data_IF_667198950599
#
_entry.id   IF_667198950599
#
_cell.length_a   1.000
_cell.length_b   1.000
_cell.length_c   1.000
_cell.angle_alpha   90.00
_cell.angle_beta   90.00
_cell.angle_gamma   90.00
#
_symmetry.space_group_name_H-M   'P 1'
#
loop_
_entity.id
_entity.type
_entity.pdbx_description
1 polymer ?
#
# COMPACT_ATOMS: atom_id res chain seq x y z
N UNK A 1 46.65 -44.51 -56.03
CA UNK A 1 47.09 -42.92 -55.93
C UNK A 1 46.35 -42.10 -55.80
N UNK A 2 46.38 -41.06 -55.52
CA UNK A 2 45.52 -39.63 -55.32
C UNK A 2 44.89 -39.74 -53.85
N UNK A 3 45.87 -39.09 -52.78
CA UNK A 3 45.52 -38.15 -51.89
C UNK A 3 46.50 -36.59 -52.06
N UNK A 4 46.08 -36.19 -51.18
CA UNK A 4 44.87 -35.15 -50.56
C UNK A 4 44.82 -33.73 -51.04
N UNK A 5 45.21 -32.42 -50.25
CA UNK A 5 44.44 -32.39 -49.25
C UNK A 5 43.16 -31.10 -49.53
N UNK A 6 42.65 -30.17 -48.47
CA UNK A 6 42.71 -29.34 -47.28
C UNK A 6 41.43 -28.90 -46.71
N UNK A 7 41.29 -28.70 -45.72
CA UNK A 7 41.56 -29.06 -43.86
C UNK A 7 40.42 -28.42 -43.70
N UNK A 8 40.32 -28.66 -42.16
CA UNK A 8 40.82 -28.42 -40.67
C UNK A 8 41.23 -26.84 -40.24
N UNK A 9 41.39 -26.35 -39.53
CA UNK A 9 41.39 -27.19 -37.91
C UNK A 9 40.24 -26.67 -37.08
N UNK A 10 40.17 -27.81 -35.70
CA UNK A 10 40.12 -27.01 -34.43
C UNK A 10 40.62 -27.82 -33.10
N UNK A 11 40.47 -26.86 -32.43
CA UNK A 11 41.81 -27.36 -31.70
C UNK A 11 42.32 -25.72 -30.48
N UNK A 12 42.15 -26.21 -29.11
CA UNK A 12 42.98 -25.18 -28.21
C UNK A 12 41.70 -24.84 -27.24
N UNK A 13 41.38 -25.50 -26.08
CA UNK A 13 42.19 -26.22 -24.72
C UNK A 13 42.26 -24.44 -23.84
N UNK A 14 41.58 -24.36 -23.01
CA UNK A 14 42.64 -24.21 -21.30
C UNK A 14 41.66 -25.06 -19.86
N UNK A 15 42.01 -25.26 -18.85
CA UNK A 15 40.99 -25.39 -17.39
C UNK A 15 40.95 -24.49 -16.55
N UNK A 16 40.45 -24.92 -15.33
CA UNK A 16 40.19 -24.86 -14.14
C UNK A 16 39.31 -24.09 -13.36
N UNK A 17 39.09 -24.55 -12.23
CA UNK A 17 38.80 -23.65 -10.48
C UNK A 17 37.25 -22.96 -10.79
N UNK A 18 36.20 -23.37 -10.04
CA UNK A 18 35.88 -23.83 -8.90
C UNK A 18 34.95 -24.92 -8.40
N UNK A 19 34.47 -24.74 -6.99
CA UNK A 19 34.31 -26.00 -6.28
C UNK A 19 33.25 -25.73 -5.71
N UNK A 20 32.36 -26.33 -5.08
CA UNK A 20 31.22 -26.83 -3.84
C UNK A 20 31.34 -27.98 -3.00
N UNK A 21 32.33 -27.23 -1.84
CA UNK A 21 32.25 -28.78 -0.77
C UNK A 21 31.33 -28.70 -0.05
N UNK A 22 30.67 -29.57 0.25
CA UNK A 22 31.05 -30.80 1.02
C UNK A 22 30.60 -30.92 2.56
N UNK A 23 29.62 -31.75 2.79
CA UNK A 23 29.95 -33.46 3.78
C UNK A 23 29.00 -34.61 3.59
N UNK A 24 29.79 -35.58 4.00
CA UNK A 24 29.50 -36.83 3.36
C UNK A 24 30.02 -37.90 4.17
N UNK A 25 28.96 -39.09 4.36
CA UNK A 25 29.27 -39.78 5.71
C UNK A 25 27.91 -40.71 5.77
N UNK A 26 27.28 -41.48 4.97
CA UNK A 26 27.60 -42.54 4.30
C UNK A 26 27.24 -43.80 4.87
N UNK A 27 26.11 -44.47 4.99
CA UNK A 27 25.72 -45.57 5.81
C UNK A 27 26.01 -46.63 4.77
N UNK A 28 26.53 -47.67 5.75
CA UNK A 28 26.87 -49.09 5.42
C UNK A 28 25.77 -50.18 5.30
N UNK A 29 25.62 -51.75 4.58
CA UNK A 29 24.38 -52.43 4.29
C UNK A 29 24.11 -52.89 5.57
N UNK A 30 22.73 -53.28 5.57
CA UNK A 30 21.92 -54.54 5.83
C UNK A 30 22.07 -55.75 6.57
N UNK A 31 21.33 -56.96 7.43
CA UNK A 31 20.21 -57.31 6.61
C UNK A 31 19.00 -57.55 7.22
N UNK A 32 18.09 -58.07 6.65
CA UNK A 32 16.62 -58.42 7.05
C UNK A 32 16.72 -59.96 8.67
N UNK A 33 15.75 -59.77 9.48
CA UNK A 33 15.24 -60.33 10.14
C UNK A 33 13.38 -60.34 10.49
N UNK A 34 13.33 -61.45 10.57
CA UNK A 34 11.50 -61.67 10.69
C UNK A 34 10.78 -62.28 12.21
N UNK A 35 9.97 -62.08 12.79
CA UNK A 35 9.23 -62.11 14.14
C UNK A 35 9.80 -62.10 15.45
N UNK A 36 9.55 -61.83 16.66
CA UNK A 36 7.97 -62.71 17.14
C UNK A 36 7.80 -61.36 18.25
N UNK A 37 6.49 -62.17 18.84
CA UNK A 37 6.24 -61.37 20.16
C UNK A 37 7.17 -61.92 21.34
N UNK A 38 7.13 -60.91 22.37
CA UNK A 38 6.55 -61.73 24.03
C UNK A 38 6.93 -60.48 24.46
N UNK A 39 6.29 -61.07 26.27
CA UNK A 39 5.37 -60.01 26.80
C UNK A 39 6.21 -59.88 28.31
N UNK A 40 6.81 -59.41 29.07
CA UNK A 40 7.03 -59.44 30.26
C UNK A 40 7.03 -57.47 31.12
N UNK A 41 6.90 -57.63 32.00
CA UNK A 41 6.64 -56.28 33.18
C UNK A 41 7.25 -56.42 34.38
N UNK A 42 7.87 -55.51 34.92
CA UNK A 42 8.83 -55.25 35.88
C UNK A 42 9.60 -54.12 36.25
N UNK A 43 8.85 -53.07 36.74
CA UNK A 43 8.94 -52.50 38.08
C UNK A 43 10.33 -51.84 39.11
N UNK A 44 10.61 -50.50 38.83
CA UNK A 44 11.73 -49.83 39.72
C UNK A 44 12.77 -49.83 39.13
N UNK A 45 13.77 -48.85 39.89
CA UNK A 45 13.72 -47.83 40.86
C UNK A 45 14.83 -46.45 39.98
N UNK A 46 15.11 -45.41 40.83
CA UNK A 46 15.81 -44.46 41.79
C UNK A 46 16.38 -43.68 39.83
N UNK A 47 16.04 -41.92 40.32
CA UNK A 47 17.24 -41.39 39.47
C UNK A 47 18.15 -40.24 40.41
N UNK A 48 19.73 -40.50 39.83
CA UNK A 48 20.23 -39.27 40.62
C UNK A 48 21.46 -38.74 39.95
N UNK A 49 21.56 -37.40 39.65
CA UNK A 49 22.77 -36.52 39.50
C UNK A 49 23.19 -36.62 37.66
N UNK A 50 23.90 -35.64 37.49
CA UNK A 50 24.00 -34.23 37.30
C UNK A 50 24.65 -33.83 36.23
N UNK A 51 25.37 -32.35 35.71
CA UNK A 51 24.42 -31.19 36.23
C UNK A 51 24.34 -30.33 34.99
N UNK A 52 24.58 -28.97 35.00
CA UNK A 52 24.90 -27.43 34.31
C UNK A 52 25.07 -27.66 32.87
N UNK A 53 24.49 -26.17 31.86
CA UNK A 53 24.76 -24.96 32.46
C UNK A 53 23.28 -23.90 32.26
N UNK A 54 24.05 -22.48 32.57
CA UNK A 54 22.45 -22.28 32.70
C UNK A 54 23.11 -20.36 31.86
N UNK A 55 22.20 -19.83 31.61
CA UNK A 55 22.36 -18.45 31.34
C UNK A 55 21.04 -17.89 32.43
N UNK A 56 21.28 -16.17 32.71
CA UNK A 56 20.32 -15.54 33.73
C UNK A 56 19.23 -15.18 32.93
N UNK A 57 18.40 -14.71 34.35
CA UNK A 57 16.92 -14.29 33.64
C UNK A 57 17.37 -12.72 34.92
N UNK A 58 16.34 -11.95 35.05
CA UNK A 58 16.11 -10.96 35.77
C UNK A 58 15.04 -10.79 37.16
N UNK A 59 15.79 -10.03 38.15
CA UNK A 59 15.16 -10.44 39.21
C UNK A 59 13.99 -9.69 39.79
N UNK A 60 12.39 -10.40 40.52
CA UNK A 60 11.15 -9.83 40.84
C UNK A 60 10.90 -9.33 41.88
N UNK A 61 10.13 -8.85 42.38
CA UNK A 61 10.11 -7.89 43.40
C UNK A 61 9.11 -8.05 44.04
N UNK A 62 8.94 -8.12 45.78
CA UNK A 62 8.03 -8.60 46.72
C UNK A 62 7.65 -6.98 47.35
N UNK A 63 5.85 -7.14 47.79
CA UNK A 63 5.26 -8.29 48.22
C UNK A 63 4.14 -8.22 48.71
N UNK A 64 3.44 -9.03 49.29
CA UNK A 64 2.60 -9.29 50.26
C UNK A 64 1.38 -8.86 50.73
N UNK A 65 0.58 -9.24 51.94
CA UNK A 65 -0.91 -9.57 51.20
C UNK A 65 -2.36 -9.22 52.00
N UNK A 66 -2.82 -10.10 51.61
CA UNK A 66 -4.56 -10.07 52.16
C UNK A 66 -5.82 -9.58 52.16
N UNK A 67 -6.75 -10.11 51.50
CA UNK A 67 -7.91 -10.71 51.95
C UNK A 67 -9.02 -9.83 53.04
N UNK A 68 -10.19 -9.62 53.05
CA UNK A 68 -10.95 -9.39 53.98
C UNK A 68 -12.65 -8.89 53.30
N UNK A 69 -13.47 -9.36 54.03
CA UNK A 69 -14.95 -9.01 53.49
C UNK A 69 -15.69 -8.29 54.41
N UNK A 70 -17.11 -7.90 53.80
CA UNK A 70 -18.25 -7.08 54.45
C UNK A 70 -19.23 -6.67 53.46
N UNK A 71 -20.41 -6.58 53.64
CA UNK A 71 -21.35 -5.52 53.12
C UNK A 71 -21.91 -4.43 53.55
N UNK A 72 -23.52 -4.05 53.30
CA UNK A 72 -23.60 -2.65 53.19
C UNK A 72 -24.78 -1.80 53.50
N UNK A 73 -25.43 -1.11 53.82
CA UNK A 73 -25.60 0.23 52.98
C UNK A 73 -25.52 1.59 54.01
N UNK A 74 -25.49 2.64 53.26
CA UNK A 74 -25.89 3.80 54.22
C UNK A 74 -26.31 4.97 53.38
N UNK A 75 -27.12 6.13 53.24
CA UNK A 75 -27.39 7.33 52.95
C UNK A 75 -27.43 8.01 53.97
N UNK A 76 -26.86 9.30 54.09
CA UNK A 76 -26.64 10.73 55.23
C UNK A 76 -26.65 12.04 54.85
N UNK A 77 -27.07 12.98 55.03
CA UNK A 77 -27.21 14.22 54.84
C UNK A 77 -26.82 15.54 55.23
N UNK A 78 -26.13 17.00 55.08
CA UNK A 78 -25.08 17.55 55.28
C UNK A 78 -25.68 18.32 56.35
N UNK A 79 -24.48 18.77 57.28
CA UNK A 79 -24.76 20.15 58.19
C UNK A 79 -23.52 21.12 58.17
N UNK A 80 -23.64 22.19 58.53
CA UNK A 80 -22.80 23.28 58.28
C UNK A 80 -22.26 23.79 59.61
N UNK A 81 -20.92 24.41 59.20
CA UNK A 81 -20.36 25.23 60.17
C UNK A 81 -18.98 26.15 59.64
N UNK A 82 -19.01 27.39 59.79
CA UNK A 82 -18.33 28.43 60.57
C UNK A 82 -16.96 28.88 59.11
N UNK A 83 -17.06 30.00 59.37
CA UNK A 83 -15.76 30.77 58.51
C UNK A 83 -14.14 31.28 59.35
N UNK A 84 -13.54 31.96 59.00
CA UNK A 84 -13.54 33.43 57.91
C UNK A 84 -12.06 32.89 56.90
N UNK A 85 -12.12 33.81 55.48
CA UNK A 85 -12.81 35.61 55.06
C UNK A 85 -12.25 35.98 54.01
N UNK A 86 -12.83 36.87 53.41
CA UNK A 86 -12.68 37.87 52.43
C UNK A 86 -12.17 38.84 52.19
N UNK A 87 -10.89 39.13 51.49
CA UNK A 87 -9.92 40.49 50.58
C UNK A 87 -10.32 40.61 49.66
N UNK A 88 -10.36 41.53 48.85
CA UNK A 88 -10.32 42.31 47.39
C UNK A 88 -8.97 42.48 46.51
N UNK A 89 -9.68 42.46 45.02
CA UNK A 89 -8.18 43.08 43.87
C UNK A 89 -9.10 44.59 44.15
N UNK A 90 -8.22 45.02 43.04
CA UNK A 90 -8.27 46.79 42.88
C UNK A 90 -8.59 47.33 42.24
N UNK A 91 -9.06 48.52 41.84
CA UNK A 91 -9.61 49.02 40.72
C UNK A 91 -8.32 50.41 40.62
N UNK A 92 -8.20 50.66 39.44
CA UNK A 92 -7.26 52.16 39.19
C UNK A 92 -6.77 52.47 37.66
N UNK A 93 -7.83 52.95 37.16
CA UNK A 93 -7.71 54.35 35.82
C UNK A 93 -6.89 54.17 34.79
N UNK A 94 -7.20 55.25 34.04
CA UNK A 94 -6.97 55.29 32.02
C UNK A 94 -6.11 56.89 32.11
N UNK A 95 -5.47 57.31 31.17
CA UNK A 95 -6.28 57.54 29.84
C UNK A 95 -4.56 57.19 29.02
N UNK A 96 -5.23 56.83 27.36
CA UNK A 96 -4.05 57.89 26.47
C UNK A 96 -4.96 57.15 25.13
N UNK A 97 -5.33 58.05 23.88
CA UNK A 97 -5.95 58.10 23.06
C UNK A 97 -5.01 58.82 21.33
N UNK A 98 -5.31 57.31 20.46
CA UNK A 98 -4.81 57.84 18.80
C UNK A 98 -5.77 56.92 17.75
N UNK A 99 -5.68 57.73 16.90
CA UNK A 99 -6.40 57.36 16.02
C UNK A 99 -6.98 56.53 14.94
N UNK A 100 -7.66 55.43 14.20
CA UNK A 100 -8.14 54.48 13.16
C UNK A 100 -7.36 55.31 11.54
N UNK A 101 -6.43 54.70 11.27
CA UNK A 101 -6.67 54.73 9.78
C UNK A 101 -6.96 53.64 9.00
N UNK A 102 -7.65 54.28 7.52
CA UNK A 102 -8.29 52.91 6.88
C UNK A 102 -7.08 52.91 5.17
N UNK A 103 -7.13 51.94 5.38
CA UNK A 103 -6.30 51.57 3.79
C UNK A 103 -5.59 50.29 3.50
N UNK A 104 -5.28 49.45 2.64
CA UNK A 104 -6.02 49.62 1.12
C UNK A 104 -5.98 48.24 0.73
N UNK A 105 -6.81 47.94 -0.37
CA UNK A 105 -6.83 46.70 -1.11
C UNK A 105 -5.34 46.46 -2.02
N UNK A 106 -5.07 44.77 -1.96
CA UNK A 106 -4.17 44.48 -2.84
C UNK A 106 -3.95 45.03 -4.49
N UNK A 107 -3.34 45.65 -4.69
CA UNK A 107 -2.92 46.18 -6.00
C UNK A 107 -2.46 45.14 -7.42
N UNK A 108 -3.33 45.20 -8.21
CA UNK A 108 -2.45 44.25 -9.64
C UNK A 108 -1.16 44.88 -10.29
N UNK A 109 0.14 44.24 -10.46
CA UNK A 109 0.95 44.15 -11.35
C UNK A 109 1.11 43.66 -13.05
N UNK A 110 1.46 44.25 -13.44
CA UNK A 110 1.07 44.42 -14.98
C UNK A 110 2.72 43.75 -15.33
N UNK A 111 3.23 42.96 -16.59
CA UNK A 111 4.41 42.76 -16.74
C UNK A 111 5.38 43.84 -17.36
N UNK A 112 6.64 43.54 -17.18
CA UNK A 112 7.49 44.92 -17.63
C UNK A 112 8.26 44.32 -19.10
N UNK A 113 8.18 44.88 -20.18
CA UNK A 113 9.12 44.57 -21.45
C UNK A 113 9.87 45.66 -21.68
N UNK A 114 11.34 45.41 -22.41
CA UNK A 114 12.10 46.16 -23.11
C UNK A 114 13.80 46.44 -23.08
N UNK A 115 13.96 46.06 -23.71
CA UNK A 115 15.59 46.70 -24.71
C UNK A 115 16.77 46.71 -23.42
N UNK A 116 17.57 46.16 -23.93
CA UNK A 116 19.03 46.01 -24.21
C UNK A 116 20.08 47.48 -23.92
N UNK A 117 21.32 47.44 -24.43
CA UNK A 117 22.48 48.00 -23.63
C UNK A 117 23.08 48.95 -24.20
N UNK A 118 24.27 49.79 -23.36
CA UNK A 118 24.79 50.97 -23.48
C UNK A 118 26.63 50.66 -23.07
N UNK A 119 27.24 51.03 -23.70
CA UNK A 119 28.65 51.23 -24.29
C UNK A 119 29.43 52.12 -23.79
N UNK A 120 30.65 52.37 -22.67
CA UNK A 120 31.90 53.17 -22.32
C UNK A 120 31.39 53.16 -21.28
N UNK A 121 32.86 53.88 -20.42
CA UNK A 121 34.35 54.17 -20.67
C UNK A 121 35.28 54.13 -19.53
N UNK A 122 36.64 53.85 -20.19
CA UNK A 122 37.37 53.73 -18.71
C UNK A 122 37.99 54.71 -17.82
N UNK A 123 38.36 54.50 -16.37
CA UNK A 123 38.64 55.61 -15.75
C UNK A 123 40.14 55.41 -15.55
N UNK A 124 40.91 55.92 -14.72
CA UNK A 124 42.06 55.63 -13.97
C UNK A 124 42.06 56.03 -12.90
N UNK A 125 42.98 55.63 -11.94
CA UNK A 125 43.83 56.52 -10.83
C UNK A 125 43.89 55.78 -9.43
N UNK A 126 45.07 55.92 -8.78
CA UNK A 126 45.47 55.87 -7.57
C UNK A 126 45.56 54.49 -6.99
N UNK A 127 46.08 54.07 -5.71
CA UNK A 127 47.27 53.96 -5.22
C UNK A 127 47.61 52.95 -4.61
N UNK A 128 49.00 52.47 -4.79
CA UNK A 128 49.84 51.32 -4.37
C UNK A 128 50.20 51.68 -2.69
N UNK A 129 49.42 50.50 -1.86
CA UNK A 129 50.07 50.65 -0.30
C UNK A 129 50.77 48.96 -0.56
N UNK A 130 52.33 49.41 0.03
CA UNK A 130 53.30 48.48 0.41
C UNK A 130 53.07 47.95 2.05
N UNK A 131 53.19 46.52 2.34
CA UNK A 131 52.83 45.63 3.46
C UNK A 131 53.55 45.58 4.65
N UNK A 132 52.98 45.02 5.46
CA UNK A 132 53.88 44.40 6.91
C UNK A 132 53.72 42.85 7.04
N UNK A 133 54.90 42.49 7.67
CA UNK A 133 55.01 41.14 8.25
C UNK A 133 53.96 39.89 8.21
N UNK A 134 54.11 38.81 7.65
CA UNK A 134 53.76 37.52 7.89
C UNK A 134 53.74 36.86 9.80
N UNK A 135 52.49 37.14 10.34
CA UNK A 135 52.35 36.51 11.96
C UNK A 135 52.49 35.05 11.76
N UNK A 136 53.49 34.61 12.37
CA UNK A 136 53.35 32.88 13.11
C UNK A 136 52.10 32.37 14.05
N UNK A 137 52.24 31.30 13.78
CA UNK A 137 51.59 30.23 14.62
C UNK A 137 50.17 30.47 15.60
N UNK A 138 48.93 30.46 15.06
CA UNK A 138 47.65 29.90 16.10
C UNK A 138 47.48 28.75 15.57
N UNK A 139 46.83 28.08 16.95
CA UNK A 139 46.73 26.38 16.79
C UNK A 139 45.37 25.88 16.16
N UNK A 140 45.73 24.48 15.33
CA UNK A 140 44.67 24.62 14.83
C UNK A 140 43.88 23.77 15.82
N UNK A 141 42.02 24.83 16.02
CA UNK A 141 41.27 24.51 17.31
C UNK A 141 40.42 23.23 16.45
N UNK A 142 39.72 22.38 17.29
CA UNK A 142 39.05 21.28 16.85
C UNK A 142 37.50 22.27 16.29
N UNK A 143 37.53 22.81 15.10
CA UNK A 143 36.66 23.31 14.33
C UNK A 143 35.26 22.28 14.63
N UNK A 144 34.07 21.91 15.48
CA UNK A 144 33.07 21.30 14.93
C UNK A 144 32.61 21.79 13.71
N UNK A 145 33.31 20.55 12.95
CA UNK A 145 32.26 20.58 11.21
C UNK A 145 30.73 21.25 11.28
N UNK A 146 30.67 22.34 10.34
CA UNK A 146 29.03 22.49 10.18
C UNK A 146 28.00 21.82 9.62
N UNK A 147 27.37 20.94 10.23
CA UNK A 147 26.43 19.56 9.66
C UNK A 147 26.20 20.33 7.94
N UNK A 148 27.13 19.82 7.36
CA UNK A 148 27.62 19.62 5.61
C UNK A 148 26.05 19.84 4.85
N UNK A 149 24.85 19.45 5.50
CA UNK A 149 23.98 19.69 4.80
C UNK A 149 23.51 21.21 4.55
N UNK A 150 24.09 22.08 5.44
CA UNK A 150 23.61 23.81 4.63
C UNK A 150 24.05 23.80 3.96
N UNK A 151 25.04 23.74 2.93
CA UNK A 151 26.00 24.29 1.62
C UNK A 151 25.69 23.33 0.85
N UNK A 152 24.60 22.29 0.70
CA UNK A 152 24.11 21.12 -0.35
C UNK A 152 23.72 22.50 -1.69
N UNK A 153 23.78 22.22 -2.57
CA UNK A 153 22.60 22.71 -3.98
C UNK A 153 21.00 21.87 -3.55
N UNK A 154 20.17 22.95 -3.61
CA UNK A 154 19.10 22.44 -3.44
C UNK A 154 18.47 21.20 -4.26
N UNK A 155 18.82 20.75 -4.92
CA UNK A 155 18.79 19.66 -5.51
C UNK A 155 18.95 18.37 -5.11
N UNK A 156 20.34 18.26 -3.83
CA UNK A 156 21.08 17.29 -3.41
C UNK A 156 20.25 17.61 -1.80
N UNK A 157 20.01 18.44 -1.33
CA UNK A 157 19.10 18.89 -0.77
C UNK A 157 17.75 17.81 -0.89
N UNK A 158 16.93 18.12 -1.46
CA UNK A 158 15.71 17.25 -2.44
C UNK A 158 15.55 15.56 -2.33
N UNK A 159 17.32 15.51 -2.98
CA UNK A 159 17.45 13.98 -3.26
C UNK A 159 17.18 13.35 -1.66
N UNK A 160 18.10 13.98 -0.17
CA UNK A 160 17.97 13.58 0.88
C UNK A 160 16.68 13.04 1.71
N UNK A 161 15.58 14.10 1.24
CA UNK A 161 14.44 13.81 1.57
C UNK A 161 12.96 13.15 0.32
N UNK A 162 13.60 13.36 -0.92
CA UNK A 162 12.85 12.48 -1.69
C UNK A 162 14.28 11.16 -2.31
N UNK A 163 14.38 10.53 -1.59
CA UNK A 163 15.55 8.91 -2.22
C UNK A 163 14.90 8.30 -2.82
N UNK A 164 13.56 8.51 -3.19
CA UNK A 164 12.83 7.48 -3.94
C UNK A 164 11.42 8.38 -4.71
N UNK A 165 10.30 7.82 -5.11
CA UNK A 165 9.35 8.28 -6.01
C UNK A 165 8.50 9.77 -4.82
N UNK A 166 8.71 9.67 -4.24
CA UNK A 166 7.99 10.37 -3.26
C UNK A 166 9.06 10.96 -2.41
N UNK A 167 8.18 12.25 -1.71
CA UNK A 167 9.35 13.07 -0.19
C UNK A 167 8.62 11.97 0.93
N UNK A 168 9.77 11.97 1.87
CA UNK A 168 9.55 11.22 3.14
C UNK A 168 8.75 11.61 4.02
N UNK A 169 7.67 12.30 3.74
CA UNK A 169 6.82 13.48 4.79
C UNK A 169 5.08 12.97 4.79
N UNK A 170 4.52 13.51 5.14
CA UNK A 170 3.02 14.05 5.12
C UNK A 170 2.11 14.25 3.28
N UNK A 171 2.03 13.14 2.85
CA UNK A 171 1.64 13.69 1.38
C UNK A 171 0.40 14.46 1.32
N UNK A 172 0.36 14.72 0.22
CA UNK A 172 -1.05 16.01 -0.35
C UNK A 172 -1.58 14.86 -1.20
N UNK A 173 -2.98 15.28 -1.77
CA UNK A 173 -3.25 14.52 -2.87
C UNK A 173 -2.78 14.46 -3.77
N UNK A 174 -2.22 14.98 -4.84
CA UNK A 174 -1.25 15.31 -5.88
C UNK A 174 -0.12 14.26 -6.06
N UNK A 175 0.28 14.52 -4.40
CA UNK A 175 2.14 13.82 -4.22
C UNK A 175 1.44 12.21 -4.82
N UNK A 176 0.21 11.60 -4.19
CA UNK A 176 -0.12 10.18 -4.10
C UNK A 176 -0.03 9.64 -5.66
N UNK A 177 -1.08 10.81 -6.43
CA UNK A 177 -0.97 10.46 -7.74
C UNK A 177 -0.18 10.68 -8.56
N UNK A 178 0.87 11.60 -8.78
CA UNK A 178 2.57 11.52 -9.12
C UNK A 178 3.17 10.36 -9.10
N UNK A 179 2.89 10.11 -7.58
CA UNK A 179 3.72 8.99 -6.42
C UNK A 179 3.94 7.55 -7.05
N UNK A 180 2.23 7.45 -7.35
CA UNK A 180 1.57 6.37 -7.86
C UNK A 180 2.07 5.83 -9.15
N UNK A 181 1.73 6.77 -10.16
CA UNK A 181 2.18 7.36 -11.70
C UNK A 181 3.97 7.32 -11.97
N UNK A 182 4.87 7.72 -10.92
CA UNK A 182 5.97 7.66 -10.99
C UNK A 182 6.57 6.40 -10.76
N UNK A 183 5.89 5.72 -9.92
CA UNK A 183 5.92 4.29 -9.49
C UNK A 183 6.15 2.71 -10.37
N UNK A 184 4.86 3.27 -10.71
CA UNK A 184 4.61 2.50 -12.25
C UNK A 184 5.62 2.89 -13.33
N UNK A 185 5.91 3.99 -13.76
CA UNK A 185 7.11 4.29 -14.55
C UNK A 185 8.50 3.56 -14.08
N UNK A 186 9.20 3.57 -13.28
CA UNK A 186 10.15 3.66 -12.36
C UNK A 186 10.69 1.62 -12.82
N UNK A 187 9.37 1.16 -12.23
CA UNK A 187 9.00 -0.37 -12.48
C UNK A 187 8.40 -0.79 -13.57
N UNK A 188 8.04 -0.47 -14.49
CA UNK A 188 7.04 -1.54 -15.27
C UNK A 188 6.50 -2.25 -15.31
N UNK A 189 7.81 -3.63 -15.12
CA UNK A 189 7.80 -4.93 -14.52
C UNK A 189 6.69 -5.32 -13.97
N UNK A 190 7.48 -5.04 -12.79
CA UNK A 190 7.17 -5.13 -11.20
C UNK A 190 5.30 -4.33 -10.97
N UNK A 191 4.81 -3.94 -12.04
CA UNK A 191 3.29 -3.20 -12.06
C UNK A 191 2.73 -3.61 -13.13
N UNK A 192 3.07 -3.23 -14.49
CA UNK A 192 1.99 -3.34 -15.24
C UNK A 192 2.12 -5.17 -15.68
N UNK A 193 3.77 -5.24 -15.59
CA UNK A 193 3.87 -6.64 -16.46
C UNK A 193 3.32 -7.74 -15.19
N UNK A 194 3.47 -7.88 -13.81
CA UNK A 194 2.95 -8.46 -13.06
C UNK A 194 1.34 -8.01 -13.25
N UNK A 195 1.04 -7.38 -13.56
CA UNK A 195 -0.85 -6.98 -13.72
C UNK A 195 -1.28 -7.71 -15.12
N UNK A 196 -0.50 -7.96 -15.87
CA UNK A 196 -0.44 -8.29 -17.38
C UNK A 196 -0.81 -10.13 -17.09
N UNK A 197 0.55 -10.58 -16.11
CA UNK A 197 0.19 -11.44 -15.46
C UNK A 197 -0.68 -12.25 -14.89
N UNK A 198 -0.99 -11.54 -14.18
CA UNK A 198 -2.09 -11.92 -13.02
C UNK A 198 -3.28 -11.94 -13.44
N UNK A 199 -3.60 -10.78 -14.21
CA UNK A 199 -5.09 -10.89 -15.15
C UNK A 199 -4.91 -11.96 -15.79
N UNK A 200 -3.84 -12.04 -17.00
CA UNK A 200 -3.74 -13.33 -17.76
C UNK A 200 -3.73 -14.53 -17.04
N UNK A 201 -3.79 -15.29 -16.57
CA UNK A 201 -3.91 -16.18 -15.73
C UNK A 201 -5.37 -16.25 -14.78
N UNK A 202 -5.74 -15.74 -14.91
CA UNK A 202 -7.14 -14.96 -14.10
C UNK A 202 -8.16 -15.07 -15.29
N UNK A 203 -7.91 -14.38 -16.20
CA UNK A 203 -8.82 -14.07 -17.64
C UNK A 203 -8.88 -15.46 -18.82
N UNK A 204 -7.92 -16.24 -18.64
CA UNK A 204 -7.92 -17.80 -19.43
C UNK A 204 -9.35 -18.15 -18.90
N UNK A 205 -9.23 -18.77 -18.01
CA UNK A 205 -10.38 -19.99 -17.41
C UNK A 205 -12.05 -19.01 -17.21
N UNK A 206 -11.90 -17.69 -17.17
CA UNK A 206 -13.02 -16.69 -16.90
C UNK A 206 -13.81 -16.26 -18.18
N UNK A 207 -12.75 -16.61 -19.30
CA UNK A 207 -13.40 -16.33 -20.94
C UNK A 207 -14.08 -18.11 -21.18
N UNK A 208 -12.86 -19.16 -20.41
CA UNK A 208 -13.61 -20.31 -20.61
C UNK A 208 -14.87 -20.88 -19.85
N UNK A 209 -15.02 -20.20 -18.67
CA UNK A 209 -16.61 -20.28 -18.26
C UNK A 209 -17.71 -19.32 -18.61
N UNK A 210 -16.90 -18.26 -19.21
CA UNK A 210 -18.32 -17.04 -19.65
C UNK A 210 -18.70 -17.64 -20.96
N UNK A 211 -17.63 -18.45 -21.67
CA UNK A 211 -18.21 -19.57 -23.12
C UNK A 211 -19.03 -20.26 -22.85
N UNK A 212 -19.24 -20.99 -21.70
CA UNK A 212 -20.16 -21.95 -21.60
C UNK A 212 -21.36 -21.68 -21.03
N UNK A 213 -21.69 -20.54 -20.92
CA UNK A 213 -23.21 -20.45 -19.80
C UNK A 213 -24.02 -20.39 -21.01
N UNK A 214 -24.24 -20.14 -22.68
CA UNK A 214 -25.45 -20.86 -22.95
C UNK A 214 -25.45 -22.25 -22.90
N UNK A 215 -24.45 -23.49 -22.55
CA UNK A 215 -24.85 -24.76 -22.34
C UNK A 215 -24.67 -24.97 -21.17
N UNK A 216 -24.35 -24.32 -20.11
CA UNK A 216 -25.12 -24.74 -18.76
C UNK A 216 -26.13 -24.43 -18.23
N UNK A 217 -26.93 -23.48 -18.99
CA UNK A 217 -27.88 -22.37 -18.71
C UNK A 217 -28.91 -22.84 -19.88
N UNK A 218 -29.21 -23.27 -20.64
CA UNK A 218 -30.23 -23.20 -21.84
C UNK A 218 -31.38 -22.79 -21.48
N UNK A 219 -31.84 -22.16 -20.61
CA UNK A 219 -33.06 -21.71 -20.24
C UNK A 219 -33.24 -20.18 -20.36
N UNK A 220 -31.66 -19.80 -20.15
CA UNK A 220 -31.97 -17.93 -20.55
C UNK A 220 -31.78 -17.58 -22.05
N UNK A 221 -32.41 -16.53 -22.25
CA UNK A 221 -32.29 -15.60 -23.19
C UNK A 221 -31.27 -15.11 -23.60
N UNK A 222 -30.72 -14.87 -24.88
CA UNK A 222 -29.27 -14.55 -24.66
C UNK A 222 -28.82 -13.13 -24.63
N UNK A 223 -29.48 -12.05 -24.25
CA UNK A 223 -29.39 -11.15 -23.39
C UNK A 223 -29.04 -11.02 -21.75
N UNK A 224 -30.03 -12.42 -21.37
CA UNK A 224 -29.85 -12.94 -19.73
C UNK A 224 -28.67 -13.56 -19.72
N UNK A 225 -28.23 -14.78 -21.02
CA UNK A 225 -27.14 -15.28 -20.87
C UNK A 225 -25.68 -14.15 -20.65
N UNK A 226 -26.09 -13.60 -21.58
CA UNK A 226 -25.07 -11.97 -21.38
C UNK A 226 -24.97 -11.25 -20.05
N UNK A 227 -26.07 -10.67 -19.73
CA UNK A 227 -26.06 -10.37 -18.36
C UNK A 227 -25.25 -11.12 -17.12
N UNK A 228 -25.83 -12.66 -17.00
CA UNK A 228 -24.99 -13.94 -16.24
C UNK A 228 -23.32 -13.48 -16.60
N UNK A 229 -22.75 -13.78 -18.12
CA UNK A 229 -21.48 -13.63 -18.08
C UNK A 229 -20.65 -12.69 -18.39
N UNK A 230 -21.31 -10.94 -17.74
CA UNK A 230 -20.32 -10.47 -17.27
C UNK A 230 -20.30 -10.26 -16.09
N UNK A 231 -20.61 -11.08 -15.31
CA UNK A 231 -20.27 -10.66 -14.10
C UNK A 231 -19.18 -11.91 -13.74
N UNK A 232 -18.60 -13.07 -14.53
CA UNK A 232 -17.47 -13.85 -14.63
C UNK A 232 -16.36 -13.00 -14.35
N UNK A 233 -16.22 -12.10 -15.48
CA UNK A 233 -15.08 -11.52 -15.59
C UNK A 233 -14.86 -9.95 -14.53
N UNK A 234 -15.98 -9.69 -14.10
CA UNK A 234 -16.15 -8.65 -12.90
C UNK A 234 -15.57 -9.07 -12.12
N UNK A 235 -16.32 -10.07 -11.19
CA UNK A 235 -15.89 -11.16 -10.18
C UNK A 235 -14.09 -11.02 -10.17
N UNK A 236 -13.91 -11.66 -11.58
CA UNK A 236 -12.45 -12.25 -11.60
C UNK A 236 -11.20 -10.86 -11.85
N UNK A 237 -11.63 -9.82 -12.15
CA UNK A 237 -11.04 -8.09 -12.45
C UNK A 237 -10.95 -7.96 -10.84
N UNK A 238 -12.14 -7.90 -9.74
CA UNK A 238 -11.97 -8.04 -8.39
C UNK A 238 -11.29 -8.57 -7.43
N UNK A 239 -10.83 -9.95 -7.98
CA UNK A 239 -9.68 -10.79 -7.48
C UNK A 239 -8.41 -10.57 -7.58
N UNK A 240 -8.54 -10.28 -8.71
CA UNK A 240 -7.07 -9.86 -9.61
C UNK A 240 -6.49 -8.39 -8.90
N UNK A 241 -7.42 -7.63 -8.90
CA UNK A 241 -7.13 -6.48 -8.15
C UNK A 241 -7.03 -6.18 -6.93
N UNK A 242 -7.28 -6.96 -6.09
CA UNK A 242 -7.12 -7.33 -4.57
C UNK A 242 -5.47 -8.20 -4.62
N UNK A 243 -5.35 -9.08 -5.64
CA UNK A 243 -3.83 -10.24 -5.56
C UNK A 243 -2.99 -8.99 -6.03
N UNK A 244 -3.10 -8.00 -6.68
CA UNK A 244 -1.98 -6.78 -7.38
C UNK A 244 -1.94 -5.61 -6.86
N UNK A 245 -2.81 -5.54 -5.81
CA UNK A 245 -2.71 -4.33 -4.58
C UNK A 245 -1.77 -5.30 -3.98
N UNK A 246 -1.32 -6.01 -3.48
CA UNK A 246 -0.13 -6.61 -2.74
C UNK A 246 1.26 -6.87 -3.42
N UNK A 247 0.89 -6.93 -4.44
CA UNK A 247 1.83 -7.03 -5.34
C UNK A 247 2.99 -5.23 -5.43
N UNK A 248 1.59 -4.62 -5.88
CA UNK A 248 2.29 -3.34 -6.08
C UNK A 248 2.80 -2.34 -4.92
N UNK A 249 1.78 -3.26 -3.57
CA UNK A 249 2.34 -2.15 -2.33
C UNK A 249 3.15 -2.49 -1.70
N UNK A 250 4.34 -3.63 -1.79
CA UNK A 250 5.96 -3.69 -1.92
C UNK A 250 6.52 -3.18 -2.72
N UNK A 251 6.05 -3.16 -4.49
CA UNK A 251 7.00 -2.30 -5.15
C UNK A 251 7.07 -0.69 -5.04
N UNK A 252 5.65 -0.24 -4.37
CA UNK A 252 5.66 0.68 -4.06
C UNK A 252 6.48 1.34 -2.60
N UNK A 253 6.80 0.35 -1.58
CA UNK A 253 7.79 0.65 -0.53
C UNK A 253 8.79 0.58 -0.84
N UNK A 254 9.02 0.12 -1.80
CA UNK A 254 10.93 -0.50 -2.32
C UNK A 254 11.34 1.20 -3.41
N UNK A 255 10.54 1.34 -3.96
CA UNK A 255 10.40 2.50 -4.44
C UNK A 255 10.43 3.97 -4.17
N UNK A 256 9.62 4.43 -2.85
CA UNK A 256 9.92 5.29 -2.15
C UNK A 256 11.42 5.02 -1.32
N UNK A 257 12.15 4.06 -0.92
CA UNK A 257 12.79 4.25 -0.42
C UNK A 257 14.42 4.33 -1.64
N UNK A 258 13.95 4.51 -3.14
CA UNK A 258 14.97 4.65 -4.22
C UNK A 258 15.39 3.53 -4.87
N UNK A 259 14.82 2.07 -4.57
CA UNK A 259 15.45 0.95 -5.41
C UNK A 259 14.26 0.90 -6.07
N UNK A 260 14.87 -0.15 -7.21
CA UNK A 260 13.63 -0.80 -8.55
C UNK A 260 13.60 -2.20 -8.01
N UNK A 261 12.49 -2.86 -8.36
CA UNK A 261 11.82 -4.14 -8.13
C UNK A 261 11.38 -4.88 -9.76
N UNK A 262 11.66 -5.77 -10.18
CA UNK A 262 11.74 -6.91 -11.26
C UNK A 262 10.41 -7.73 -10.38
N UNK A 263 9.99 -8.54 -11.59
CA UNK A 263 8.73 -9.68 -11.32
C UNK A 263 9.23 -10.37 -10.18
N UNK A 264 10.44 -11.43 -10.44
CA UNK A 264 11.20 -12.13 -9.36
C UNK A 264 11.21 -11.74 -8.21
N UNK A 265 11.61 -10.76 -7.76
CA UNK A 265 11.83 -9.70 -6.62
C UNK A 265 10.39 -9.46 -6.04
N UNK A 266 9.92 -9.21 -6.53
CA UNK A 266 8.20 -8.92 -6.08
C UNK A 266 7.28 -9.87 -5.69
N UNK A 267 7.24 -11.40 -6.79
CA UNK A 267 6.88 -12.41 -5.99
C UNK A 267 7.69 -13.23 -4.90
N UNK A 268 9.21 -12.96 -4.61
CA UNK A 268 9.41 -13.74 -3.71
C UNK A 268 9.42 -13.21 -2.68
N UNK A 269 9.00 -11.47 -2.24
CA UNK A 269 8.35 -11.22 -1.39
C UNK A 269 6.96 -11.06 -0.99
N UNK A 270 6.35 -11.32 -1.88
CA UNK A 270 4.75 -11.41 -1.38
C UNK A 270 4.38 -13.18 -1.57
N UNK A 271 4.94 -13.86 -1.97
CA UNK A 271 4.25 -15.51 -2.46
C UNK A 271 4.11 -15.62 -0.75
N UNK A 272 4.83 -15.99 -0.07
CA UNK A 272 4.36 -15.99 1.37
C UNK A 272 3.44 -15.62 2.12
N UNK A 273 2.83 -14.51 1.26
CA UNK A 273 1.49 -14.09 1.97
C UNK A 273 0.58 -14.03 1.19
N UNK A 274 0.37 -14.66 0.12
CA UNK A 274 -1.01 -15.12 -0.59
C UNK A 274 -1.73 -15.58 -0.25
N UNK A 275 -1.48 -16.66 0.76
CA UNK A 275 -2.95 -17.03 1.65
C UNK A 275 -3.19 -16.04 2.41
N UNK A 276 -2.41 -15.27 2.89
CA UNK A 276 -3.30 -13.93 3.77
C UNK A 276 -4.04 -12.78 2.98
N UNK A 277 -3.10 -12.53 1.98
CA UNK A 277 -3.72 -11.98 0.94
C UNK A 277 -5.52 -12.36 0.90
N UNK A 278 -5.59 -13.71 -0.27
CA UNK A 278 -6.84 -14.35 0.13
C UNK A 278 -7.67 -14.56 1.16
N UNK A 279 -6.67 -14.49 2.22
CA UNK A 279 -7.72 -14.60 3.40
C UNK A 279 -8.24 -13.35 4.31
N UNK A 280 -7.50 -12.11 3.82
CA UNK A 280 -8.46 -10.72 3.82
C UNK A 280 -8.81 -10.26 2.64
N UNK A 281 -9.16 -10.80 1.73
CA UNK A 281 -10.06 -10.76 0.60
C UNK A 281 -10.85 -11.32 0.91
N UNK A 282 -11.37 -12.81 1.21
CA UNK A 282 -12.36 -13.42 1.69
C UNK A 282 -13.47 -12.63 2.70
N UNK A 283 -12.38 -11.87 3.59
CA UNK A 283 -13.24 -11.99 4.96
C UNK A 283 -13.40 -10.45 4.39
N UNK A 284 -12.95 -9.80 3.87
CA UNK A 284 -14.02 -8.25 3.38
C UNK A 284 -14.93 -8.71 2.13
N UNK A 285 -15.19 -9.44 1.35
CA UNK A 285 -15.98 -10.08 0.27
C UNK A 285 -16.99 -10.72 0.99
N UNK A 286 -17.12 -11.02 2.52
CA UNK A 286 -17.99 -11.99 2.95
C UNK A 286 -18.51 -10.82 4.02
N UNK A 287 -17.80 -9.87 4.31
CA UNK A 287 -18.16 -8.76 5.14
C UNK A 287 -19.29 -7.49 4.24
N UNK A 288 -18.86 -7.40 3.43
CA UNK A 288 -19.92 -6.69 2.14
C UNK A 288 -20.89 -7.44 1.70
N UNK A 289 -20.86 -8.55 1.46
CA UNK A 289 -21.71 -9.57 0.87
C UNK A 289 -22.84 -10.09 2.28
N UNK A 290 -22.65 -9.83 3.09
CA UNK A 290 -23.36 -9.91 5.04
C UNK A 290 -24.26 -8.97 5.01
N UNK A 291 -23.50 -7.66 4.62
CA UNK A 291 -24.19 -6.53 5.11
C UNK A 291 -25.03 -6.34 3.68
N UNK A 292 -24.75 -6.45 2.25
CA UNK A 292 -25.48 -6.57 1.22
C UNK A 292 -26.97 -7.23 1.10
N UNK A 293 -26.42 -8.71 1.42
CA UNK A 293 -27.43 -9.46 1.82
C UNK A 293 -28.33 -9.25 3.05
N UNK A 294 -27.92 -8.81 4.17
CA UNK A 294 -28.73 -8.03 5.38
C UNK A 294 -29.86 -7.10 5.32
N UNK A 295 -29.17 -5.77 4.69
CA UNK A 295 -30.03 -5.21 4.21
C UNK A 295 -30.98 -5.33 2.91
N UNK A 296 -30.42 -5.86 2.00
CA UNK A 296 -31.49 -6.43 0.96
C UNK A 296 -33.20 -7.13 1.74
N UNK A 297 -32.65 -8.25 2.64
CA UNK A 297 -33.18 -9.29 3.05
C UNK A 297 -34.39 -8.45 3.93
N UNK A 298 -33.63 -7.44 5.05
CA UNK A 298 -34.54 -6.58 5.53
C UNK A 298 -35.68 -5.61 4.62
N UNK A 299 -35.10 -5.33 3.62
CA UNK A 299 -35.77 -4.77 2.88
C UNK A 299 -37.11 -5.54 2.25
N UNK A 300 -36.64 -6.71 1.53
CA UNK A 300 -37.68 -7.28 1.02
C UNK A 300 -39.27 -8.14 2.10
N UNK A 301 -38.21 -8.07 3.82
CA UNK A 301 -39.34 -8.57 4.82
C UNK A 301 -40.26 -7.58 5.31
N UNK A 302 -39.81 -6.28 4.91
CA UNK A 302 -40.72 -5.08 5.10
C UNK A 302 -41.80 -4.62 4.38
N UNK A 303 -41.02 -5.45 3.12
CA UNK A 303 -42.53 -5.01 1.63
C UNK A 303 -43.09 -5.82 1.68
N UNK A 304 -42.95 -7.35 2.32
CA UNK A 304 -44.10 -8.45 2.43
C UNK A 304 -44.60 -8.05 3.90
N UNK A 305 -44.47 -7.52 4.91
CA UNK A 305 -44.66 -7.10 6.34
C UNK A 305 -45.94 -6.12 5.85
N UNK A 306 -45.57 -4.81 5.16
CA UNK A 306 -46.07 -3.95 5.31
C UNK A 306 -46.76 -3.31 3.99
N UNK A 307 -46.99 -4.10 3.16
CA UNK A 307 -46.78 -3.95 1.47
C UNK A 307 -46.31 -2.68 1.01
N UNK A 308 -46.91 -1.83 0.15
CA UNK A 308 -46.63 -0.24 -0.52
C UNK A 308 -45.35 0.63 0.84
N UNK A 309 -46.17 0.65 1.53
CA UNK A 309 -45.20 1.25 2.67
C UNK A 309 -43.72 0.56 2.93
N UNK A 310 -43.87 -1.02 2.67
CA UNK A 310 -42.76 -1.39 3.16
C UNK A 310 -41.88 -1.53 1.72
N UNK A 311 -42.69 -1.44 0.64
CA UNK A 311 -41.89 -1.50 -0.75
C UNK A 311 -40.86 -0.05 -0.86
N UNK A 312 -41.25 1.27 -0.22
CA UNK A 312 -41.08 2.20 -0.09
C UNK A 312 -39.66 2.29 0.80
N UNK A 313 -39.93 1.38 1.98
CA UNK A 313 -38.80 1.47 2.76
C UNK A 313 -37.59 0.89 2.84
N UNK A 314 -38.09 0.02 1.37
CA UNK A 314 -36.70 -1.27 0.66
C UNK A 314 -36.29 0.01 -0.03
N UNK A 315 -37.01 0.68 -0.84
CA UNK A 315 -36.04 1.96 -1.29
C UNK A 315 -35.32 2.45 -0.92
N UNK A 316 -35.79 3.10 0.32
CA UNK A 316 -34.79 3.77 1.46
C UNK A 316 -33.61 3.08 1.82
N UNK A 317 -33.83 1.66 1.72
CA UNK A 317 -32.76 1.38 2.44
C UNK A 317 -31.68 1.05 0.96
N UNK A 318 -32.29 0.24 -0.02
CA UNK A 318 -30.97 0.29 -1.00
C UNK A 318 -30.13 1.90 -1.61
N UNK A 319 -31.49 2.73 -1.26
CA UNK A 319 -30.18 4.55 -0.98
C UNK A 319 -29.32 4.49 0.04
N UNK A 320 -29.61 3.94 1.58
CA UNK A 320 -28.78 4.49 2.59
C UNK A 320 -28.00 2.99 2.80
N UNK A 321 -27.87 2.19 2.03
CA UNK A 321 -26.48 1.12 2.10
C UNK A 321 -25.48 2.04 0.95
N UNK A 322 -25.91 2.16 0.41
CA UNK A 322 -24.65 3.70 -0.62
C UNK A 322 -23.78 4.02 0.37
N UNK A 323 -23.80 4.77 0.99
CA UNK A 323 -23.40 5.60 2.05
C UNK A 323 -22.19 4.48 3.07
N UNK A 324 -23.57 3.61 3.19
CA UNK A 324 -22.79 2.42 4.20
C UNK A 324 -21.83 1.41 3.81
N UNK A 325 -21.84 1.30 2.52
CA UNK A 325 -20.87 0.52 1.36
C UNK A 325 -19.59 1.43 1.45
N UNK A 326 -19.44 2.85 0.64
CA UNK A 326 -18.41 3.44 1.04
C UNK A 326 -18.07 3.62 2.45
N UNK A 327 -18.70 4.04 3.38
CA UNK A 327 -17.91 3.75 4.90
C UNK A 327 -17.42 2.38 5.01
N UNK A 328 -17.98 1.42 4.85
CA UNK A 328 -17.37 -0.38 5.15
C UNK A 328 -16.19 -0.25 4.39
N UNK A 329 -16.34 -0.05 2.31
CA UNK A 329 -14.69 0.53 2.19
C UNK A 329 -13.67 1.25 2.25
N UNK A 330 -13.99 2.35 2.94
CA UNK A 330 -12.71 3.61 3.69
C UNK A 330 -12.18 2.16 5.05
N UNK A 331 -12.42 1.41 5.28
CA UNK A 331 -12.45 0.78 6.76
C UNK A 331 -11.84 -0.51 6.00
N UNK A 332 -12.05 -0.98 5.66
CA UNK A 332 -11.44 -2.61 4.77
C UNK A 332 -10.02 -1.75 3.68
N UNK A 333 -10.24 -0.94 2.81
CA UNK A 333 -9.35 -0.91 1.77
C UNK A 333 -7.66 -1.05 2.19
N UNK A 334 -7.52 -0.65 3.26
CA UNK A 334 -5.76 -0.51 4.39
C UNK A 334 -5.22 -2.04 4.38
N UNK A 335 -5.95 -2.90 4.34
CA UNK A 335 -6.17 -4.49 4.72
C UNK A 335 -4.80 -5.23 3.89
N UNK A 336 -5.33 -5.07 2.85
CA UNK A 336 -4.08 -5.58 1.92
C UNK A 336 -2.57 -5.18 2.02
N UNK A 337 -2.49 -4.14 2.31
CA UNK A 337 -1.56 -3.17 2.84
C UNK A 337 -0.43 -3.60 4.35
N UNK A 338 -1.23 -3.98 5.37
CA UNK A 338 -0.82 -4.21 6.28
C UNK A 338 -0.95 -5.60 6.44
N UNK A 339 -1.36 -6.28 5.34
CA UNK A 339 -0.60 -7.78 5.68
C UNK A 339 0.49 -8.15 4.73
N UNK A 340 0.71 -7.54 3.60
CA UNK A 340 2.10 -7.16 3.49
C UNK A 340 2.91 -6.94 3.96
N UNK A 341 3.04 -5.36 4.18
CA UNK A 341 4.07 -4.79 4.96
C UNK A 341 4.79 -4.72 6.37
N UNK A 342 3.30 -5.29 7.24
CA UNK A 342 3.60 -5.58 8.78
C UNK A 342 3.57 -7.10 8.71
N UNK A 343 3.50 -8.08 7.53
CA UNK A 343 3.51 -9.42 7.91
C UNK A 343 2.19 -10.00 8.42
N UNK A 344 1.25 -9.33 8.26
CA UNK A 344 0.12 -9.86 9.59
C UNK A 344 -0.82 -10.92 8.71
N UNK A 345 -1.33 -11.03 9.93
CA UNK A 345 -2.88 -12.00 9.71
C UNK A 345 -4.06 -11.50 9.04
N UNK A 346 -4.62 -12.16 8.24
CA UNK A 346 -6.00 -11.43 7.92
C UNK A 346 -6.99 -10.68 8.88
N UNK A 347 -6.88 -11.37 9.74
CA UNK A 347 -7.77 -10.51 11.01
C UNK A 347 -7.02 -9.44 11.43
N UNK A 348 -5.82 -9.56 11.82
CA UNK A 348 -4.79 -8.44 12.17
C UNK A 348 -4.73 -7.56 11.35
N UNK A 349 -4.68 -7.82 9.53
CA UNK A 349 -4.73 -6.59 8.96
C UNK A 349 -6.09 -5.83 8.91
N UNK A 350 -7.30 -6.08 8.62
CA UNK A 350 -9.21 -5.45 9.13
C UNK A 350 -8.67 -5.00 9.96
N UNK A 351 -8.35 -5.39 11.84
CA UNK A 351 -8.14 -4.38 12.90
C UNK A 351 -7.07 -2.92 12.64
N UNK A 352 -5.51 -3.61 11.80
CA UNK A 352 -5.00 -2.66 11.72
C UNK A 352 -5.67 -1.75 10.60
N UNK A 353 -6.85 -1.65 9.86
CA UNK A 353 -7.35 -0.46 8.66
C UNK A 353 -7.80 -0.02 9.45
N UNK A 354 -8.23 -0.46 10.29
CA UNK A 354 -9.80 -0.11 10.88
C UNK A 354 -8.94 1.02 11.94
N UNK A 355 -8.07 0.70 12.52
CA UNK A 355 -7.23 1.32 13.67
C UNK A 355 -6.60 3.08 12.78
N UNK A 356 -6.11 2.70 11.51
CA UNK A 356 -5.61 3.94 10.44
C UNK A 356 -6.70 4.82 10.44
N UNK A 357 -7.71 4.08 9.84
CA UNK A 357 -8.87 4.76 9.36
C UNK A 357 -9.75 5.47 10.45
N UNK A 358 -9.48 5.72 11.65
CA UNK A 358 -10.45 5.99 12.93
C UNK A 358 -10.73 7.50 12.47
N UNK A 359 -11.68 8.12 13.50
CA UNK A 359 -12.34 9.51 13.10
C UNK A 359 -12.39 10.44 11.84
N UNK A 360 -11.49 11.35 11.87
CA UNK A 360 -12.06 12.56 10.53
C UNK A 360 -10.82 11.68 8.88
N UNK A 361 -9.79 10.71 9.64
CA UNK A 361 -9.32 10.35 8.24
C UNK A 361 -9.94 8.95 7.50
N UNK A 362 -11.10 9.06 7.79
CA UNK A 362 -11.94 8.02 7.36
C UNK A 362 -12.60 8.63 5.83
N UNK A 363 -12.94 10.08 5.86
CA UNK A 363 -12.95 11.00 4.81
C UNK A 363 -11.90 11.44 4.06
N UNK A 364 -10.97 11.45 4.50
CA UNK A 364 -9.51 11.64 3.78
C UNK A 364 -9.32 10.32 2.90
N UNK A 365 -9.31 9.14 3.52
CA UNK A 365 -9.44 7.84 2.62
C UNK A 365 -10.32 7.71 1.67
N UNK A 366 -11.45 7.86 1.87
CA UNK A 366 -12.58 7.73 1.17
C UNK A 366 -12.71 8.64 -0.31
N UNK A 367 -12.39 9.82 0.13
CA UNK A 367 -12.65 10.80 -0.85
C UNK A 367 -11.06 10.68 -1.57
N UNK A 368 -10.12 10.34 -1.48
CA UNK A 368 -8.76 9.58 -2.08
C UNK A 368 -9.02 8.43 -3.16
N UNK A 369 -9.39 7.57 -2.41
CA UNK A 369 -9.68 6.42 -2.98
C UNK A 369 -10.74 6.37 -4.14
N UNK A 370 -11.71 7.51 -3.81
CA UNK A 370 -13.02 7.53 -4.74
C UNK A 370 -12.34 8.52 -5.26
N UNK A 371 -11.70 9.05 -5.79
CA UNK A 371 -10.87 10.00 -6.95
C UNK A 371 -10.38 8.82 -7.42
N UNK A 372 -9.57 8.30 -7.15
CA UNK A 372 -8.64 7.09 -7.93
C UNK A 372 -9.39 6.54 -8.78
N UNK A 373 -10.60 6.33 -8.22
CA UNK A 373 -11.85 4.75 -8.46
C UNK A 373 -12.20 5.58 -9.91
N UNK A 374 -12.36 7.56 -9.56
CA UNK A 374 -13.48 7.91 -10.76
C UNK A 374 -12.06 7.98 -11.50
N UNK A 375 -10.99 8.59 -11.90
CA UNK A 375 -9.88 8.32 -12.81
C UNK A 375 -9.88 7.06 -13.52
N UNK A 376 -9.66 6.10 -12.74
CA UNK A 376 -9.37 5.17 -12.77
C UNK A 376 -10.59 4.70 -13.88
N UNK A 377 -11.88 4.86 -13.48
CA UNK A 377 -13.12 4.79 -14.38
C UNK A 377 -13.20 5.63 -15.26
N UNK A 378 -13.51 6.72 -15.28
CA UNK A 378 -13.19 7.28 -16.88
C UNK A 378 -12.54 7.20 -18.01
N UNK A 379 -11.08 6.56 -17.38
CA UNK A 379 -9.97 5.96 -18.21
C UNK A 379 -10.85 4.97 -19.01
N UNK A 380 -10.98 3.94 -18.16
CA UNK A 380 -11.51 2.61 -18.42
C UNK A 380 -12.94 2.69 -19.37
N UNK A 381 -13.32 3.60 -18.82
CA UNK A 381 -15.23 3.60 -19.48
C UNK A 381 -14.58 4.77 -20.99
N UNK A 382 -13.62 5.48 -21.16
CA UNK A 382 -13.32 6.28 -22.47
C UNK A 382 -12.82 4.84 -23.64
N UNK A 383 -11.87 4.20 -23.07
CA UNK A 383 -11.00 3.41 -24.00
C UNK A 383 -12.10 2.53 -23.82
N UNK A 384 -13.09 1.42 -22.68
CA UNK A 384 -13.62 0.15 -23.34
C UNK A 384 -14.94 0.50 -24.03
N UNK A 385 -15.75 2.10 -23.89
CA UNK A 385 -16.38 2.63 -24.39
C UNK A 385 -16.22 2.71 -26.04
N UNK A 386 -15.55 3.71 -26.65
CA UNK A 386 -14.65 3.52 -28.04
C UNK A 386 -14.50 2.46 -28.19
N UNK A 387 -13.48 1.11 -27.93
CA UNK A 387 -13.34 0.12 -28.49
C UNK A 387 -14.45 -0.94 -28.36
N UNK A 388 -15.70 -1.13 -27.18
CA UNK A 388 -16.63 -1.32 -27.71
C UNK A 388 -17.67 -1.09 -28.88
N UNK A 389 -17.56 0.06 -28.76
CA UNK A 389 -18.52 0.80 -29.76
C UNK A 389 -18.06 0.49 -31.40
N UNK A 390 -16.95 0.82 -31.05
CA UNK A 390 -16.66 0.33 -32.41
C UNK A 390 -16.61 -0.73 -32.98
N UNK A 391 -16.10 -1.97 -32.13
CA UNK A 391 -16.21 -3.03 -32.38
C UNK A 391 -17.23 -3.89 -32.40
N UNK A 392 -18.13 -3.44 -31.67
CA UNK A 392 -19.74 -3.83 -31.72
C UNK A 392 -20.69 -3.32 -33.03
N UNK A 393 -20.61 -2.30 -33.31
CA UNK A 393 -20.79 -1.42 -34.70
C UNK A 393 -20.77 -2.34 -35.52
N UNK A 394 -19.25 -2.60 -35.98
CA UNK A 394 -18.24 -3.35 -37.17
C UNK A 394 -18.81 -4.75 -37.45
N UNK A 395 -19.16 -5.37 -35.91
CA UNK A 395 -19.65 -6.71 -35.93
C UNK A 395 -21.69 -6.60 -36.38
N UNK A 396 -22.15 -5.81 -36.23
CA UNK A 396 -22.77 -5.62 -35.76
C UNK A 396 -23.46 -5.36 -37.38
N UNK A 397 -22.66 -5.21 -38.22
CA UNK A 397 -22.81 -4.54 -39.70
C UNK A 397 -22.32 -5.77 -40.69
N UNK A 398 -22.04 -7.01 -39.83
CA UNK A 398 -21.04 -8.17 -40.13
C UNK A 398 -22.33 -9.52 -39.83
N UNK A 399 -23.20 -9.60 -39.18
CA UNK A 399 -23.57 -10.77 -39.00
C UNK A 399 -24.88 -10.12 -38.06
N UNK A 400 -26.31 -10.46 -38.50
CA UNK A 400 -27.14 -10.22 -38.27
C UNK A 400 -27.77 -11.60 -36.49
N UNK A 401 -26.96 -12.21 -36.77
CA UNK A 401 -27.16 -13.52 -35.79
C UNK A 401 -26.81 -13.30 -34.12
N UNK A 402 -27.78 -13.45 -33.58
CA UNK A 402 -27.68 -13.24 -31.77
C UNK A 402 -26.85 -14.53 -31.21
N UNK A 403 -26.75 -15.54 -32.20
CA UNK A 403 -25.72 -16.38 -31.60
C UNK A 403 -23.94 -15.97 -31.34
N UNK A 404 -23.66 -15.67 -32.85
CA UNK A 404 -22.56 -15.05 -33.28
C UNK A 404 -22.49 -13.88 -32.74
N UNK A 405 -23.24 -12.90 -31.66
CA UNK A 405 -23.48 -11.91 -31.38
C UNK A 405 -23.06 -12.00 -29.60
N UNK A 406 -23.31 -13.17 -29.52
CA UNK A 406 -22.77 -13.82 -27.73
C UNK A 406 -21.29 -13.46 -27.82
N UNK A 407 -20.92 -14.83 -28.92
CA UNK A 407 -19.63 -14.79 -28.45
C UNK A 407 -18.31 -13.78 -28.56
N UNK A 408 -19.09 -13.05 -29.60
CA UNK A 408 -17.86 -12.41 -29.97
C UNK A 408 -18.08 -10.87 -28.82
N UNK A 409 -19.24 -10.60 -28.04
CA UNK A 409 -19.19 -9.65 -27.25
C UNK A 409 -18.61 -10.28 -25.83
N UNK A 410 -18.91 -11.84 -25.40
CA UNK A 410 -17.53 -12.17 -24.39
C UNK A 410 -16.28 -12.40 -24.67
N UNK A 411 -15.90 -12.59 -25.87
CA UNK A 411 -14.54 -12.36 -26.15
C UNK A 411 -14.15 -10.75 -26.18
N UNK A 412 -14.91 -9.72 -26.52
CA UNK A 412 -14.86 -7.84 -26.63
C UNK A 412 -14.36 -8.31 -25.19
N UNK A 413 -15.11 -7.76 -24.21
CA UNK A 413 -15.35 -7.88 -22.69
C UNK A 413 -14.26 -8.20 -22.15
N UNK A 414 -14.10 -9.60 -22.14
CA UNK A 414 -12.82 -10.10 -21.49
C UNK A 414 -11.30 -9.39 -21.77
N UNK A 415 -11.63 -9.47 -24.01
CA UNK A 415 -10.25 -8.23 -23.95
C UNK A 415 -10.18 -6.73 -23.72
N UNK A 416 -11.29 -6.36 -23.28
CA UNK A 416 -11.26 -4.95 -22.79
C UNK A 416 -11.15 -4.87 -21.29
N UNK A 417 -11.49 -5.92 -20.54
CA UNK A 417 -11.06 -6.15 -19.01
C UNK A 417 -9.85 -5.97 -19.05
N UNK A 418 -9.35 -7.06 -20.04
CA UNK A 418 -7.59 -7.50 -19.49
C UNK A 418 -6.90 -6.11 -20.00
N UNK A 419 -6.96 -5.72 -21.04
CA UNK A 419 -5.87 -4.71 -21.31
C UNK A 419 -6.49 -3.46 -20.37
N UNK A 420 -7.97 -2.77 -20.42
CA UNK A 420 -7.88 -1.71 -19.37
C UNK A 420 -7.14 -2.17 -18.08
N UNK A 421 -7.78 -3.19 -17.48
CA UNK A 421 -6.78 -3.82 -16.09
C UNK A 421 -5.49 -3.67 -16.10
N UNK A 422 -5.30 -4.21 -16.73
CA UNK A 422 -3.39 -4.23 -17.20
C UNK A 422 -2.86 -3.09 -16.53
N UNK A 423 -3.19 -1.74 -16.95
CA UNK A 423 -2.95 -0.53 -16.80
C UNK A 423 -3.61 0.52 -15.57
N UNK A 424 -5.24 0.25 -15.32
CA UNK A 424 -5.99 0.99 -14.52
C UNK A 424 -5.56 -0.19 -12.91
N UNK A 425 -5.48 -1.19 -12.96
CA UNK A 425 -5.15 -1.43 -11.78
C UNK A 425 -3.70 -1.38 -10.51
N UNK A 426 -2.80 -1.41 -11.53
CA UNK A 426 -1.52 -0.73 -10.78
C UNK A 426 -1.20 0.71 -10.07
N UNK A 427 -2.37 1.91 -10.90
CA UNK A 427 -2.26 3.02 -10.78
C UNK A 427 -3.73 3.36 -9.14
N UNK A 428 -4.15 2.24 -9.39
CA UNK A 428 -4.97 2.57 -8.01
C UNK A 428 -4.62 1.90 -6.67
N UNK A 429 -4.41 0.93 -6.94
CA UNK A 429 -3.01 -0.04 -6.42
C UNK A 429 -2.35 1.17 -5.26
N UNK A 430 -1.74 1.28 -6.74
CA UNK A 430 -0.32 2.77 -5.81
C UNK A 430 -0.95 3.85 -5.00
N UNK A 431 -2.03 4.74 -5.61
CA UNK A 431 -2.62 5.31 -4.81
C UNK A 431 -3.21 4.73 -3.02
N UNK A 432 -3.16 3.26 -3.32
CA UNK A 432 -3.86 2.52 -2.14
C UNK A 432 -2.90 2.38 -1.31
N UNK A 433 -1.85 1.58 -1.58
CA UNK A 433 -0.05 2.24 -1.10
C UNK A 433 0.25 3.25 -0.33
N UNK A 434 0.16 4.25 -1.11
CA UNK A 434 0.59 5.55 -0.70
C UNK A 434 -0.46 6.16 0.27
N UNK A 435 -1.45 5.62 0.66
CA UNK A 435 -2.37 5.93 1.61
C UNK A 435 -2.25 5.32 2.91
N UNK A 436 -2.04 3.90 2.52
CA UNK A 436 -1.19 3.15 3.67
C UNK A 436 -0.29 4.04 4.39
N UNK A 437 0.74 4.49 3.46
CA UNK A 437 2.11 5.12 4.09
C UNK A 437 1.97 6.68 4.61
N UNK A 438 0.77 6.94 4.44
CA UNK A 438 0.14 8.59 4.45
C UNK A 438 -0.05 8.45 5.92
N UNK A 439 -0.95 7.30 6.00
CA UNK A 439 -1.69 7.00 7.21
C UNK A 439 -0.99 6.06 8.58
N UNK A 440 0.18 5.73 8.23
CA UNK A 440 1.16 5.44 9.05
C UNK A 440 2.51 6.57 9.39
N UNK A 441 2.84 7.26 8.47
CA UNK A 441 3.46 8.67 8.82
C UNK A 441 2.49 9.55 9.95
N UNK A 442 1.50 9.80 9.66
CA UNK A 442 0.30 10.42 10.40
C UNK A 442 0.13 10.16 11.55
N UNK A 443 -0.62 8.73 12.08
CA UNK A 443 -0.43 7.88 12.94
C UNK A 443 0.83 7.78 13.77
N UNK A 444 1.73 7.65 13.23
CA UNK A 444 2.94 6.73 14.25
C UNK A 444 4.50 7.24 13.95
N UNK A 445 4.59 8.16 13.22
CA UNK A 445 5.87 8.95 12.94
C UNK A 445 6.73 8.06 12.44
N UNK A 446 6.53 7.57 10.82
CA UNK A 446 7.04 6.36 10.00
C UNK A 446 7.74 7.10 9.08
N UNK A 447 7.54 8.48 9.08
CA UNK A 447 8.73 9.27 7.82
C UNK A 447 10.29 9.16 8.50
N UNK A 448 10.12 9.21 10.30
CA UNK A 448 12.12 9.10 10.55
C UNK A 448 12.58 8.09 10.09
N UNK A 449 11.54 7.02 9.96
CA UNK A 449 12.24 5.42 9.84
C UNK A 449 12.69 4.87 8.96
N UNK A 450 11.61 5.53 7.82
CA UNK A 450 12.23 5.46 6.13
C UNK A 450 13.01 6.72 5.72
N UNK A 451 13.05 7.46 6.28
CA UNK A 451 14.45 8.41 6.11
C UNK A 451 15.85 8.00 6.45
N UNK A 452 15.97 7.34 7.72
CA UNK A 452 17.35 6.35 8.02
C UNK A 452 17.13 5.40 6.68
N UNK A 453 16.26 4.40 6.74
CA UNK A 453 16.44 3.22 5.96
C UNK A 453 16.96 3.89 5.09
N UNK A 454 16.26 4.80 4.18
CA UNK A 454 16.82 5.36 2.98
C UNK A 454 18.22 5.98 3.18
N UNK A 455 18.66 6.45 4.34
CA UNK A 455 20.15 6.89 4.34
C UNK A 455 21.16 5.62 4.29
N UNK A 456 20.96 4.90 5.00
CA UNK A 456 20.99 3.54 5.04
C UNK A 456 21.79 2.64 3.70
N UNK A 457 20.37 2.76 2.92
CA UNK A 457 20.45 1.55 1.73
C UNK A 457 21.33 3.15 0.52
N UNK A 458 21.12 4.06 1.05
CA UNK A 458 22.09 5.23 0.42
C UNK A 458 23.72 5.06 0.34
N UNK A 459 24.17 4.93 1.79
CA UNK A 459 25.50 4.26 2.05
C UNK A 459 25.90 3.20 1.18
N UNK A 460 24.84 2.17 1.33
CA UNK A 460 25.16 0.95 1.31
C UNK A 460 25.51 0.55 -0.87
N UNK A 461 25.04 1.93 -1.40
CA UNK A 461 25.16 2.12 -3.03
C UNK A 461 26.40 2.93 -3.80
N UNK A 462 27.14 3.16 -2.38
CA UNK A 462 28.13 4.05 -2.31
C UNK A 462 29.82 3.30 -1.90
N UNK A 463 29.11 2.17 -1.07
CA UNK A 463 30.38 1.26 -1.21
C UNK A 463 30.68 0.22 -2.38
#
# INVERSE_FOLDING_TARGET
MGQPPDQAPDTGDDESYWQPGRYVGSSSESPSGEVEEDSADLTQAHPVQDPTTAFPAPPPTQGVPTSGAGQPPGYGQPTSGQQPGYGQPTYGQQPGYGQPTYGQQPGYGQPTYGQQPGYGQPGYGQQPGYGQQPGYGQQPGYGQQPSQWHNLPPEDLARMHQPGVIPLRRLTLGEMFEGSLKTMRRNPEATIGMAVLVLGVLMVPSLALSMFIPDLFPRLGTLDALAVAAIIPSLVSSLATLTLSGFVIYVVSEATLGDRVGIAATWDAVKGRILALVGISLLSFLAVISVLLGVLLLGVLLAVAVGPLGAILMGLSMIGLIPLMMWLYARLSLGAAAVVLEKAGPITGIKRSWALTQGKQAWRVLGISLLAAIVAGLFAALIGGIFGALLGAIFGLVSDDLGAQYYFQVILDHVSTFLIGAITTPFTAGVTALLYLDQRIRREGLDVGLLRAAQERAAARRA
#
